data_IF_662388921283
#
_entry.id   IF_662388921283
#
_cell.length_a   1.000
_cell.length_b   1.000
_cell.length_c   1.000
_cell.angle_alpha   90.00
_cell.angle_beta   90.00
_cell.angle_gamma   90.00
#
_symmetry.space_group_name_H-M   'P 1'
#
loop_
_entity.id
_entity.type
_entity.pdbx_description
1 polymer ?
#
# COMPACT_ATOMS: atom_id res chain seq x y z
N UNK A 1 20.53 11.02 -2.20
CA UNK A 1 20.68 11.92 -3.34
C UNK A 1 20.56 11.90 -4.39
N UNK A 2 21.16 10.38 -5.56
CA UNK A 2 21.10 10.02 -6.69
C UNK A 2 19.42 10.34 -7.51
N UNK A 3 18.80 10.04 -6.42
CA UNK A 3 17.16 10.25 -7.03
C UNK A 3 16.23 11.20 -7.10
N UNK A 4 16.09 11.57 -5.64
CA UNK A 4 15.50 12.80 -5.05
C UNK A 4 16.29 14.09 -5.01
N UNK A 5 17.42 14.08 -5.67
CA UNK A 5 18.29 15.29 -5.61
C UNK A 5 18.47 15.99 -4.29
N UNK A 6 18.25 15.44 -3.26
CA UNK A 6 17.97 16.65 -1.98
C UNK A 6 18.77 17.66 -1.27
N UNK A 7 20.50 17.38 -1.43
CA UNK A 7 21.05 18.32 -1.25
C UNK A 7 20.77 19.03 -0.16
N UNK A 8 21.19 20.44 -0.31
CA UNK A 8 21.19 21.33 1.11
C UNK A 8 19.44 22.09 1.11
N UNK A 9 18.26 20.85 0.14
CA UNK A 9 17.08 21.73 0.28
C UNK A 9 16.42 21.85 1.40
N UNK A 10 15.65 23.03 1.62
CA UNK A 10 15.08 23.41 3.15
C UNK A 10 14.12 23.99 2.51
N UNK A 11 13.04 24.22 3.01
CA UNK A 11 11.74 24.90 3.01
C UNK A 11 11.59 26.11 2.64
N UNK A 12 13.08 27.04 2.92
CA UNK A 12 13.10 28.53 1.96
C UNK A 12 13.61 28.18 0.95
N UNK A 13 14.92 27.09 0.73
CA UNK A 13 15.10 27.12 -0.32
C UNK A 13 15.07 25.47 -0.88
N UNK A 14 14.55 25.32 -2.73
CA UNK A 14 13.55 23.97 -3.02
C UNK A 14 14.58 23.24 -3.69
N UNK A 15 15.96 23.92 -4.32
CA UNK A 15 16.75 23.26 -5.07
C UNK A 15 16.38 23.55 -6.30
N UNK A 16 17.09 22.63 -7.04
CA UNK A 16 16.83 22.44 -8.67
C UNK A 16 15.58 21.13 -9.07
N UNK A 17 14.69 21.74 -10.07
CA UNK A 17 14.09 20.38 -10.80
C UNK A 17 14.89 19.43 -11.24
N UNK A 18 14.44 18.14 -10.81
CA UNK A 18 15.41 17.07 -11.11
C UNK A 18 14.19 16.56 -12.54
N UNK A 19 15.13 16.59 -13.30
CA UNK A 19 14.55 16.40 -15.07
C UNK A 19 13.92 15.17 -15.20
N UNK A 20 14.90 14.20 -14.98
CA UNK A 20 14.09 12.63 -14.78
C UNK A 20 13.16 12.39 -14.09
N UNK A 21 13.03 12.83 -12.68
CA UNK A 21 11.50 12.92 -12.14
C UNK A 21 10.52 13.48 -12.96
N UNK A 22 10.86 14.66 -13.65
CA UNK A 22 9.63 15.49 -14.44
C UNK A 22 9.10 14.43 -15.52
N UNK A 23 10.28 13.94 -16.10
CA UNK A 23 9.92 12.54 -17.41
C UNK A 23 9.51 11.58 -17.12
N UNK A 24 9.57 11.05 -15.64
CA UNK A 24 9.09 9.60 -15.08
C UNK A 24 7.64 9.98 -14.90
N UNK A 25 7.15 11.43 -14.05
CA UNK A 25 5.93 11.75 -13.87
C UNK A 25 4.83 12.15 -14.87
N UNK A 26 5.55 12.71 -16.21
CA UNK A 26 4.75 13.23 -17.68
C UNK A 26 4.71 11.40 -18.04
N UNK A 27 5.34 10.49 -17.85
CA UNK A 27 5.01 8.91 -18.22
C UNK A 27 3.95 8.68 -17.43
N UNK A 28 4.14 8.94 -15.95
CA UNK A 28 2.93 8.28 -15.53
C UNK A 28 1.74 8.58 -15.49
N UNK A 29 1.39 10.02 -15.97
CA UNK A 29 0.20 10.18 -16.46
C UNK A 29 -0.16 10.11 -17.68
N UNK A 30 1.03 9.68 -18.59
CA UNK A 30 0.10 9.56 -19.78
C UNK A 30 -0.01 8.02 -19.81
N UNK A 31 -0.02 6.88 -19.13
CA UNK A 31 -0.32 5.82 -18.89
C UNK A 31 -1.22 5.85 -18.18
N UNK A 32 -1.56 6.71 -16.97
CA UNK A 32 -2.95 6.82 -16.41
C UNK A 32 -3.87 7.23 -17.32
N UNK A 33 -3.89 8.19 -17.75
CA UNK A 33 -4.71 8.45 -19.03
C UNK A 33 -5.41 7.57 -19.92
N UNK A 34 -4.27 6.47 -20.31
CA UNK A 34 -4.24 5.40 -21.21
C UNK A 34 -5.37 4.62 -20.67
N UNK A 35 -5.04 4.17 -19.51
CA UNK A 35 -5.64 3.34 -18.78
C UNK A 35 -7.19 3.99 -18.37
N UNK A 36 -7.62 4.85 -18.30
CA UNK A 36 -8.99 5.84 -17.92
C UNK A 36 -9.73 6.37 -19.54
N UNK A 37 -8.59 6.09 -20.81
CA UNK A 37 -9.16 6.50 -21.81
C UNK A 37 -10.33 6.64 -22.75
N UNK A 38 -11.14 5.09 -22.27
CA UNK A 38 -12.85 4.86 -22.46
C UNK A 38 -13.06 4.83 -21.25
N UNK A 39 -13.41 5.36 -19.91
CA UNK A 39 -13.72 5.06 -18.67
C UNK A 39 -13.35 4.00 -18.09
N UNK A 40 -14.83 3.20 -17.39
CA UNK A 40 -14.74 2.40 -16.93
C UNK A 40 -14.72 1.34 -17.59
N UNK A 41 -14.99 1.08 -18.98
CA UNK A 41 -14.67 0.00 -19.94
C UNK A 41 -13.09 -0.15 -20.39
N UNK A 42 -12.34 0.69 -20.10
CA UNK A 42 -10.99 0.71 -20.13
C UNK A 42 -9.94 0.33 -19.14
N UNK A 43 -10.53 0.91 -17.61
CA UNK A 43 -10.43 0.59 -16.27
C UNK A 43 -10.30 -0.82 -15.94
N UNK A 44 -11.78 -1.32 -16.54
CA UNK A 44 -11.92 -2.63 -15.97
C UNK A 44 -11.12 -3.45 -16.41
N UNK A 45 -10.51 -3.65 -17.46
CA UNK A 45 -9.76 -4.25 -18.68
C UNK A 45 -8.35 -4.23 -17.81
N UNK A 46 -7.63 -3.09 -17.60
CA UNK A 46 -6.42 -2.97 -16.58
C UNK A 46 -6.06 -3.43 -15.31
N UNK A 47 -7.67 -3.08 -14.65
CA UNK A 47 -6.93 -3.77 -13.39
C UNK A 47 -7.59 -5.45 -13.20
N UNK A 48 -7.57 -5.85 -14.13
CA UNK A 48 -7.26 -7.26 -13.75
C UNK A 48 -6.02 -7.70 -13.88
N UNK A 49 -4.79 -7.08 -14.59
CA UNK A 49 -3.59 -7.15 -14.20
C UNK A 49 -3.16 -6.72 -13.03
N UNK A 50 -3.40 -5.30 -12.54
CA UNK A 50 -3.34 -4.30 -11.64
C UNK A 50 -3.57 -4.62 -10.49
N UNK A 51 -4.57 -5.31 -10.39
CA UNK A 51 -5.45 -5.44 -9.23
C UNK A 51 -4.70 -7.27 -8.86
N UNK A 52 -4.06 -7.88 -9.52
CA UNK A 52 -3.40 -9.35 -10.00
C UNK A 52 -2.18 -9.43 -9.21
N UNK A 53 -1.26 -8.69 -10.29
CA UNK A 53 0.09 -9.00 -10.30
C UNK A 53 0.45 -8.50 -9.14
N UNK A 54 0.28 -7.57 -7.90
CA UNK A 54 0.83 -6.89 -7.02
C UNK A 54 0.52 -8.20 -6.01
N UNK A 55 -0.80 -9.42 -6.14
CA UNK A 55 -0.70 -10.44 -5.06
C UNK A 55 0.39 -11.48 -5.57
N UNK A 56 1.16 -11.43 -6.68
CA UNK A 56 1.84 -12.03 -7.15
C UNK A 56 3.32 -11.64 -6.42
N UNK A 57 3.67 -10.32 -6.39
CA UNK A 57 4.82 -10.03 -6.03
C UNK A 57 4.59 -10.51 -4.60
N UNK A 58 3.65 -9.48 -4.05
CA UNK A 58 3.42 -10.02 -2.54
C UNK A 58 3.76 -11.44 -1.97
N UNK A 59 3.62 -12.64 -2.87
CA UNK A 59 3.56 -14.01 -2.95
C UNK A 59 4.99 -14.13 -3.00
N UNK A 60 5.12 -13.81 -4.01
CA UNK A 60 6.88 -13.84 -4.40
C UNK A 60 8.33 -13.16 -3.32
N UNK A 61 7.63 -12.16 -2.90
CA UNK A 61 8.43 -11.50 -1.94
C UNK A 61 8.38 -12.33 -0.05
N UNK A 62 7.14 -12.53 -0.29
CA UNK A 62 7.11 -13.36 1.45
C UNK A 62 7.72 -14.94 1.67
N UNK A 63 7.82 -15.43 0.21
CA UNK A 63 8.36 -16.67 -0.04
C UNK A 63 9.55 -16.36 0.14
N UNK A 64 10.18 -15.42 -0.29
CA UNK A 64 11.48 -14.94 -0.65
C UNK A 64 11.82 -15.06 0.99
N UNK A 65 11.42 -13.84 1.36
CA UNK A 65 11.19 -13.29 2.46
C UNK A 65 11.48 -14.31 4.21
N UNK A 66 10.51 -15.04 3.94
CA UNK A 66 10.50 -16.56 4.64
C UNK A 66 11.69 -17.31 4.75
N UNK A 67 12.25 -17.64 3.45
CA UNK A 67 13.29 -18.46 3.24
C UNK A 67 14.50 -17.24 3.65
N UNK A 68 14.89 -16.33 4.31
CA UNK A 68 16.31 -15.71 4.39
C UNK A 68 16.06 -16.10 6.43
N UNK A 69 17.17 -16.48 6.53
CA UNK A 69 17.92 -16.18 8.13
C UNK A 69 17.30 -14.87 8.77
N UNK A 70 16.80 -14.77 10.06
CA UNK A 70 15.86 -13.96 10.84
C UNK A 70 14.51 -13.35 9.95
N UNK A 71 14.21 -13.75 9.42
CA UNK A 71 12.33 -13.54 9.03
C UNK A 71 11.36 -14.01 10.69
N UNK A 72 12.22 -14.89 10.86
CA UNK A 72 11.07 -15.30 12.44
C UNK A 72 11.38 -14.17 13.31
N UNK A 73 12.26 -13.35 13.70
CA UNK A 73 12.48 -12.44 14.29
C UNK A 73 11.53 -11.17 13.86
N UNK A 74 11.48 -10.24 12.41
CA UNK A 74 10.77 -9.85 12.09
C UNK A 74 9.40 -10.14 12.16
N UNK A 75 8.39 -11.42 11.70
CA UNK A 75 7.59 -11.87 12.07
C UNK A 75 6.75 -11.90 13.40
N UNK A 76 7.79 -12.15 14.20
CA UNK A 76 7.52 -12.00 16.05
C UNK A 76 7.82 -10.82 16.07
N UNK A 77 8.17 -10.12 15.86
CA UNK A 77 7.98 -8.28 16.47
C UNK A 77 6.23 -7.58 15.52
N UNK A 78 6.40 -8.28 14.39
CA UNK A 78 4.98 -7.91 13.98
C UNK A 78 3.77 -7.87 14.81
N UNK A 79 4.06 -9.82 15.07
CA UNK A 79 2.56 -10.27 15.48
C UNK A 79 2.41 -10.26 17.30
N UNK A 80 3.74 -9.39 18.04
CA UNK A 80 4.29 -9.02 19.43
C UNK A 80 3.43 -7.94 19.82
N UNK A 81 1.99 -8.09 20.72
CA UNK A 81 1.55 -7.09 20.98
C UNK A 81 1.92 -6.46 21.69
N UNK A 82 1.92 -5.12 21.95
CA UNK A 82 2.29 -4.23 23.50
C UNK A 82 0.30 -3.87 24.13
N UNK A 83 -0.03 -4.17 25.16
CA UNK A 83 -1.27 -3.96 25.67
C UNK A 83 -1.42 -2.81 25.97
N UNK A 84 -0.35 -2.66 26.83
CA UNK A 84 -0.38 -1.02 27.44
C UNK A 84 0.13 0.20 25.99
N UNK A 85 -0.18 -0.13 24.94
CA UNK A 85 0.08 1.11 23.89
C UNK A 85 -2.20 1.32 23.32
N UNK A 86 -2.68 0.02 24.02
CA UNK A 86 -3.95 0.40 23.66
C UNK A 86 -4.84 1.58 24.39
N UNK A 87 -3.94 1.57 25.71
CA UNK A 87 -4.82 2.60 26.51
C UNK A 87 -4.62 4.34 25.83
N UNK A 88 -3.34 4.17 25.26
CA UNK A 88 -3.14 5.91 23.93
C UNK A 88 -4.42 5.84 23.13
N UNK A 89 -5.44 7.38 23.21
CA UNK A 89 -6.28 7.33 22.77
C UNK A 89 -5.62 7.95 21.31
N UNK A 90 -4.15 8.24 21.10
CA UNK A 90 -3.43 8.16 19.81
C UNK A 90 -3.66 6.70 18.72
N UNK A 91 -3.29 5.54 19.41
CA UNK A 91 -3.25 4.68 18.66
C UNK A 91 -4.56 4.65 17.78
N UNK A 92 -5.92 4.81 18.61
CA UNK A 92 -6.96 4.75 18.16
C UNK A 92 -7.69 5.30 17.34
N UNK A 93 -6.78 6.78 17.40
CA UNK A 93 -6.89 7.98 16.51
C UNK A 93 -5.98 7.65 15.10
N UNK A 94 -5.13 6.50 15.03
CA UNK A 94 -3.80 6.37 14.23
C UNK A 94 -5.08 5.33 13.16
N UNK A 95 -5.12 4.21 13.99
CA UNK A 95 -6.42 3.25 13.59
C UNK A 95 -7.32 3.96 12.56
N UNK A 96 -7.96 4.66 12.84
CA UNK A 96 -9.11 4.99 12.52
C UNK A 96 -8.95 5.99 11.55
N UNK A 97 -7.49 6.65 11.19
CA UNK A 97 -7.28 7.05 9.98
C UNK A 97 -6.60 6.56 9.26
N UNK A 98 -6.04 5.17 9.62
CA UNK A 98 -5.59 4.15 8.51
C UNK A 98 -6.70 3.44 7.75
N UNK A 99 -7.67 2.95 8.32
CA UNK A 99 -9.02 2.22 7.89
C UNK A 99 -9.79 3.51 6.64
N UNK A 100 -9.97 5.07 7.79
CA UNK A 100 -10.23 5.82 6.69
C UNK A 100 -9.38 5.63 5.30
N UNK A 101 -8.32 6.35 5.30
CA UNK A 101 -7.56 6.14 4.42
C UNK A 101 -7.07 5.10 3.16
N UNK A 102 -7.12 3.43 3.69
CA UNK A 102 -7.35 2.55 3.08
C UNK A 102 -8.28 2.30 2.39
N UNK A 103 -9.51 2.72 2.54
CA UNK A 103 -10.92 2.72 2.16
C UNK A 103 -11.07 3.73 1.23
N UNK A 104 -10.30 5.10 1.30
CA UNK A 104 -10.10 6.04 0.43
C UNK A 104 -12.12 6.63 0.28
N UNK A 105 -12.72 6.24 1.87
CA UNK A 105 -14.50 6.71 2.15
C UNK A 105 -14.57 8.25 1.83
N UNK A 106 -15.28 8.32 1.42
CA UNK A 106 -15.93 9.68 1.36
C UNK A 106 -14.85 10.82 0.05
N UNK A 107 -14.36 9.98 -0.69
CA UNK A 107 -13.23 10.44 -1.48
C UNK A 107 -14.48 10.56 -3.15
N UNK A 108 -15.70 9.74 -2.66
CA UNK A 108 -16.23 9.69 -4.18
C UNK A 108 -16.27 8.82 -4.83
N UNK A 109 -14.86 8.14 -5.41
CA UNK A 109 -14.64 7.16 -6.15
C UNK A 109 -15.59 5.88 -6.14
N UNK A 110 -15.82 5.48 -4.93
CA UNK A 110 -16.53 4.01 -4.21
C UNK A 110 -17.86 4.13 -4.96
N UNK A 111 -18.21 5.29 -4.90
CA UNK A 111 -19.63 6.04 -4.72
C UNK A 111 -19.90 5.71 -6.73
N UNK A 112 -18.78 6.45 -7.43
CA UNK A 112 -18.67 6.83 -8.96
C UNK A 112 -18.75 4.86 -9.09
N UNK A 113 -18.16 4.43 -8.68
CA UNK A 113 -17.83 3.07 -9.42
C UNK A 113 -19.26 2.18 -8.78
N UNK A 114 -19.85 2.65 -8.14
CA UNK A 114 -21.11 1.47 -7.70
C UNK A 114 -22.18 2.09 -8.71
N UNK A 115 -21.99 3.25 -9.08
CA UNK A 115 -23.00 4.03 -10.15
C UNK A 115 -23.39 3.62 -11.42
N UNK A 116 -22.10 2.91 -11.50
CA UNK A 116 -22.01 1.51 -12.83
C UNK A 116 -22.55 0.23 -12.97
N UNK A 117 -22.73 -0.25 -11.32
CA UNK A 117 -23.07 -1.48 -11.48
C UNK A 117 -24.63 -1.79 -11.21
N UNK A 118 -24.96 -3.14 -11.86
CA UNK A 118 -27.01 -3.16 -11.54
C UNK A 118 -27.18 -2.76 -10.73
N UNK A 119 -28.73 -2.16 -11.22
CA UNK A 119 -29.52 -1.51 -10.02
C UNK A 119 -29.81 -2.41 -8.85
N UNK A 120 -30.27 -3.69 -9.38
CA UNK A 120 -30.18 -4.84 -8.26
C UNK A 120 -29.20 -5.94 -7.80
N UNK A 121 -27.86 -5.48 -7.70
CA UNK A 121 -26.48 -5.78 -7.54
C UNK A 121 -26.69 -5.72 -5.81
N UNK A 122 -26.40 -6.96 -4.85
CA UNK A 122 -26.28 -6.99 -4.15
C UNK A 122 -24.96 -5.97 -3.55
N UNK A 123 -24.75 -4.91 -2.83
CA UNK A 123 -23.86 -4.01 -2.89
C UNK A 123 -23.47 -4.11 -1.59
N UNK A 124 -24.36 -4.78 -0.27
CA UNK A 124 -24.08 -5.64 0.66
C UNK A 124 -23.08 -6.24 0.90
N UNK A 125 -23.02 -7.33 0.46
CA UNK A 125 -21.94 -8.27 0.14
C UNK A 125 -20.85 -7.88 -0.28
N UNK A 126 -20.70 -7.19 -1.55
CA UNK A 126 -19.67 -6.53 -2.08
C UNK A 126 -18.52 -5.97 -1.13
N UNK A 127 -19.81 -4.97 -0.38
CA UNK A 127 -19.00 -4.08 0.52
C UNK A 127 -17.91 -5.19 1.86
N UNK A 128 -19.07 -6.03 2.58
CA UNK A 128 -18.43 -7.12 3.06
C UNK A 128 -17.45 -7.93 2.60
N UNK A 129 -17.05 -7.84 1.59
CA UNK A 129 -16.13 -9.01 0.83
C UNK A 129 -14.83 -8.13 0.70
N UNK A 130 -15.01 -7.00 -0.26
CA UNK A 130 -14.16 -5.65 0.14
C UNK A 130 -13.62 -5.68 1.12
N UNK A 131 -14.26 -5.55 2.09
CA UNK A 131 -13.75 -4.82 3.22
C UNK A 131 -12.77 -5.90 3.93
N UNK A 132 -13.31 -7.33 3.72
CA UNK A 132 -12.34 -8.46 4.53
C UNK A 132 -11.33 -8.75 3.51
N UNK A 133 -11.40 -8.37 2.35
CA UNK A 133 -9.66 -8.20 1.13
C UNK A 133 -9.28 -7.64 1.37
N UNK A 134 -9.79 -6.21 2.00
CA UNK A 134 -8.57 -5.13 2.36
C UNK A 134 -7.67 -5.43 3.38
N UNK A 135 -9.05 -5.94 4.58
CA UNK A 135 -7.73 -6.33 5.88
C UNK A 135 -7.04 -7.28 5.70
N UNK A 136 -7.38 -9.04 5.11
CA UNK A 136 -6.51 -9.41 4.90
C UNK A 136 -5.19 -9.14 3.77
N UNK A 137 -5.37 -8.66 2.73
CA UNK A 137 -4.32 -8.20 2.41
C UNK A 137 -3.33 -7.32 2.97
N UNK A 138 -3.85 -6.33 3.89
CA UNK A 138 -2.92 -5.57 5.08
C UNK A 138 -2.22 -6.18 5.57
N UNK A 139 -2.88 -7.73 6.02
CA UNK A 139 -1.48 -8.33 7.16
C UNK A 139 -0.85 -9.03 6.26
N UNK A 140 -1.04 -9.56 5.06
CA UNK A 140 -0.57 -10.40 3.95
C UNK A 140 0.57 -9.35 3.79
N UNK A 141 0.27 -8.58 3.66
CA UNK A 141 1.48 -7.34 2.84
C UNK A 141 2.31 -6.81 4.19
N UNK A 142 2.14 -6.75 5.29
CA UNK A 142 2.33 -7.00 6.85
C UNK A 142 3.90 -7.97 6.95
N UNK A 143 3.39 -9.32 6.74
CA UNK A 143 3.84 -10.32 6.79
C UNK A 143 5.36 -10.28 5.38
N UNK A 144 4.94 -9.84 4.31
CA UNK A 144 5.87 -9.98 3.83
C UNK A 144 7.09 -9.15 3.92
N UNK A 145 6.48 -7.49 4.35
CA UNK A 145 7.44 -6.73 4.74
C UNK A 145 8.40 -7.14 5.76
N UNK A 146 7.77 -7.39 7.28
CA UNK A 146 8.06 -7.98 8.76
C UNK A 146 9.61 -8.56 8.02
N UNK A 147 9.33 -9.65 7.47
CA UNK A 147 10.28 -11.06 7.22
C UNK A 147 11.44 -10.62 6.50
N UNK A 148 11.10 -9.30 5.54
CA UNK A 148 12.52 -8.82 4.97
C UNK A 148 13.08 -7.89 6.05
N UNK A 149 12.62 -7.47 6.63
CA UNK A 149 12.85 -6.13 7.98
C UNK A 149 13.95 -7.34 9.26
N UNK A 150 12.52 -8.15 9.34
CA UNK A 150 13.97 -9.27 10.17
C UNK A 150 14.90 -9.14 9.74
N UNK A 151 15.20 -9.70 8.39
CA UNK A 151 16.93 -10.32 7.57
C UNK A 151 17.46 -9.10 7.61
N UNK A 152 16.95 -7.69 7.17
CA UNK A 152 18.00 -6.43 7.22
C UNK A 152 18.58 -6.27 9.16
N UNK A 153 17.91 -5.99 9.46
CA UNK A 153 17.89 -5.88 11.44
C UNK A 153 18.82 -7.15 11.35
N UNK A 154 18.94 -8.36 11.03
CA UNK A 154 19.91 -9.41 11.85
C UNK A 154 21.29 -9.58 10.61
N UNK A 155 21.60 -8.86 9.21
CA UNK A 155 22.71 -8.66 8.86
C UNK A 155 23.28 -7.32 9.12
N UNK A 156 22.35 -6.35 9.64
CA UNK A 156 23.14 -5.13 10.11
C UNK A 156 23.57 -5.06 11.88
N UNK A 157 23.00 -6.34 12.31
CA UNK A 157 23.27 -6.07 13.96
C UNK A 157 22.47 -5.24 14.96
N UNK A 158 21.37 -4.91 14.48
CA UNK A 158 20.89 -3.76 15.08
C UNK A 158 19.33 -4.49 15.30
N UNK A 159 18.63 -3.86 16.25
CA UNK A 159 16.77 -4.38 16.56
C UNK A 159 16.08 -3.87 15.42
N UNK A 160 15.06 -4.85 15.48
CA UNK A 160 14.13 -4.29 14.50
C UNK A 160 13.13 -3.07 14.73
N UNK A 161 13.25 -2.91 15.84
CA UNK A 161 12.61 -1.75 17.14
C UNK A 161 13.21 -0.23 16.77
#
# INVERSE_FOLDING_TARGET
>A
ERVLGRGDATWENWGSIQWHLVGCLALAWFVAFLCVIKGVQSAGKVVYFTALFPYVMLTALLVRGVTLEGAGEGILFYLSPDWETLLDARVWGDAASQIFYSFGVACGSLVTLASYNKFNNNCHFDAVFVSFANFLTSIYAGFAIFSVLGFQAQRMGVSID
#
